data_IF_267433997857
#
_entry.id   IF_267433997857
#
_cell.length_a   1.000
_cell.length_b   1.000
_cell.length_c   1.000
_cell.angle_alpha   90.00
_cell.angle_beta   90.00
_cell.angle_gamma   90.00
#
_symmetry.space_group_name_H-M   'P 1'
#
loop_
_entity.id
_entity.type
_entity.pdbx_description
1 polymer ?
#
# COMPACT_ATOMS: atom_id res chain seq x y z
N UNK A 1 -1.44 -11.46 6.31
CA UNK A 1 -1.49 -10.99 5.03
C UNK A 1 -0.44 -11.85 4.17
N UNK A 2 -1.16 -11.66 2.76
CA UNK A 2 -0.16 -12.10 1.89
C UNK A 2 0.58 -11.38 0.56
N UNK A 3 1.50 -11.26 0.58
CA UNK A 3 2.16 -9.97 -0.42
C UNK A 3 3.00 -10.77 -1.77
N UNK A 4 2.91 -10.16 -2.78
CA UNK A 4 3.81 -10.25 -3.58
C UNK A 4 4.37 -9.07 -3.81
N UNK A 5 6.09 -8.95 -4.16
CA UNK A 5 6.45 -7.63 -4.97
C UNK A 5 7.40 -7.86 -6.15
N UNK A 6 6.53 -6.54 -7.06
CA UNK A 6 7.08 -6.91 -8.90
C UNK A 6 7.49 -5.63 -9.18
N UNK A 7 8.54 -5.63 -9.85
CA UNK A 7 9.34 -4.73 -10.68
C UNK A 7 8.36 -4.21 -11.72
N UNK A 8 7.94 -3.01 -12.01
CA UNK A 8 6.89 -2.21 -13.42
C UNK A 8 8.33 -1.32 -13.78
N UNK A 9 8.04 -1.56 -15.29
CA UNK A 9 8.48 -0.29 -15.73
C UNK A 9 8.45 1.31 -15.14
N UNK A 10 7.70 1.53 -14.53
CA UNK A 10 7.51 2.92 -13.70
C UNK A 10 7.86 3.08 -12.32
N UNK A 11 8.14 1.65 -11.98
CA UNK A 11 8.19 1.55 -10.50
C UNK A 11 8.33 0.11 -9.70
N UNK A 12 7.05 0.17 -8.95
CA UNK A 12 6.88 -1.30 -7.65
C UNK A 12 5.38 -1.76 -8.16
N UNK A 13 4.98 -2.36 -7.97
CA UNK A 13 3.80 -3.15 -7.69
C UNK A 13 3.72 -4.07 -6.54
N UNK A 14 3.09 -3.61 -5.55
CA UNK A 14 2.76 -4.52 -4.73
C UNK A 14 1.23 -5.25 -4.63
N UNK A 15 1.08 -6.28 -4.96
CA UNK A 15 0.30 -7.23 -4.65
C UNK A 15 0.01 -7.64 -3.08
N UNK A 16 -1.41 -7.38 -2.45
CA UNK A 16 -1.67 -7.76 -1.12
C UNK A 16 -3.24 -8.30 -1.30
N UNK A 17 -2.78 -9.86 -0.30
CA UNK A 17 -4.23 -10.14 -0.23
C UNK A 17 -4.83 -10.88 1.06
N UNK A 18 -5.87 -10.95 1.63
CA UNK A 18 -5.96 -11.34 3.04
C UNK A 18 -6.93 -10.47 3.70
N UNK A 19 -6.01 -10.41 4.69
CA UNK A 19 -6.50 -9.40 6.31
C UNK A 19 -4.73 -8.69 6.75
N UNK A 20 -4.91 -7.72 6.41
CA UNK A 20 -4.31 -6.65 7.44
C UNK A 20 -4.39 -6.38 8.18
N UNK A 21 -3.23 -6.54 9.64
CA UNK A 21 -3.71 -6.20 10.71
C UNK A 21 -1.79 -6.27 11.55
N UNK A 22 -2.38 -5.35 12.66
CA UNK A 22 -0.93 -5.39 13.42
C UNK A 22 -0.05 -6.68 13.39
N UNK A 23 -0.03 -7.65 13.14
CA UNK A 23 0.74 -8.92 13.52
C UNK A 23 1.36 -8.86 11.81
N UNK A 24 1.07 -7.85 10.92
CA UNK A 24 1.80 -8.30 9.59
C UNK A 24 2.85 -7.06 9.72
N UNK A 25 2.96 -6.53 10.45
CA UNK A 25 4.21 -5.46 10.55
C UNK A 25 5.02 -5.51 9.78
N UNK A 26 5.70 -7.33 10.33
CA UNK A 26 7.34 -7.71 10.07
C UNK A 26 7.11 -7.79 8.63
N UNK A 27 6.17 -8.00 7.66
CA UNK A 27 5.41 -8.68 6.87
C UNK A 27 5.69 -7.20 5.97
N UNK A 28 5.13 -6.38 6.27
CA UNK A 28 4.85 -4.74 5.62
C UNK A 28 6.39 -4.17 5.45
N UNK A 29 7.50 -4.45 7.02
CA UNK A 29 8.88 -3.83 6.94
C UNK A 29 9.16 -4.02 5.52
N UNK A 30 9.37 -5.71 4.64
CA UNK A 30 10.00 -5.97 3.99
C UNK A 30 9.44 -5.42 2.94
N UNK A 31 8.51 -4.93 2.41
CA UNK A 31 7.54 -4.05 1.20
C UNK A 31 8.13 -2.47 1.68
N UNK A 32 7.98 -1.99 2.56
CA UNK A 32 8.79 -0.56 2.93
C UNK A 32 10.34 -0.26 2.10
N UNK A 33 11.11 -1.81 2.32
CA UNK A 33 12.24 -1.53 2.09
C UNK A 33 12.83 -2.06 0.99
N UNK A 34 11.74 -2.54 0.03
CA UNK A 34 11.55 -2.87 -1.18
C UNK A 34 10.96 -1.68 -1.56
N UNK A 35 10.58 -0.82 -1.14
CA UNK A 35 10.06 0.74 -1.69
C UNK A 35 11.44 1.32 -1.76
N UNK A 36 12.19 1.23 -0.55
CA UNK A 36 13.24 2.05 -0.15
C UNK A 36 14.07 2.07 -1.27
N UNK A 37 14.18 0.22 -1.97
CA UNK A 37 15.66 0.37 -3.02
C UNK A 37 15.02 0.65 -4.19
N UNK A 38 13.74 0.73 -4.70
CA UNK A 38 13.12 0.70 -6.09
C UNK A 38 13.81 1.92 -6.69
N UNK A 39 13.82 1.67 -8.12
CA UNK A 39 13.79 2.91 -8.84
C UNK A 39 12.40 3.51 -9.58
N UNK A 40 12.22 4.19 -10.46
CA UNK A 40 11.07 4.93 -11.04
C UNK A 40 10.32 5.83 -9.80
N UNK A 41 9.43 6.41 -10.44
CA UNK A 41 8.68 7.32 -9.56
C UNK A 41 7.11 7.12 -8.89
N UNK A 42 6.86 5.96 -9.27
CA UNK A 42 5.50 5.31 -9.07
C UNK A 42 5.16 4.02 -8.31
N UNK A 43 4.87 4.21 -6.93
CA UNK A 43 4.29 2.59 -6.27
C UNK A 43 3.28 2.12 -6.21
N UNK A 44 2.74 1.15 -6.57
CA UNK A 44 1.27 0.75 -6.99
C UNK A 44 1.06 -0.39 -6.08
N UNK A 45 0.16 -0.15 -4.52
CA UNK A 45 -0.35 -0.91 -3.87
C UNK A 45 -1.53 -1.37 -4.75
N UNK A 46 -1.41 -3.07 -4.76
CA UNK A 46 -2.55 -3.93 -5.67
C UNK A 46 -3.64 -4.42 -4.72
N UNK A 47 -4.99 -3.51 -4.11
CA UNK A 47 -5.56 -3.90 -3.22
C UNK A 47 -7.14 -5.38 -3.55
N UNK A 48 -6.61 -5.73 -4.54
CA UNK A 48 -7.76 -6.22 -4.82
C UNK A 48 -7.97 -7.83 -4.39
N UNK A 49 -6.71 -8.37 -3.92
CA UNK A 49 -6.61 -9.31 -3.07
C UNK A 49 -6.73 -8.95 -1.25
N UNK A 50 -7.50 -7.92 -1.39
CA UNK A 50 -7.46 -7.48 0.22
C UNK A 50 -8.61 -7.69 0.79
N UNK A 51 -8.95 -8.28 1.45
CA UNK A 51 -10.36 -8.18 1.85
C UNK A 51 -10.72 -7.86 3.47
N UNK A 52 -10.01 -7.25 4.39
CA UNK A 52 -9.82 -6.24 5.33
C UNK A 52 -8.29 -5.64 6.02
N UNK A 53 -8.38 -4.38 6.31
CA UNK A 53 -8.44 -3.83 6.76
C UNK A 53 -8.09 -3.05 8.29
N UNK A 54 -7.83 -3.10 9.48
CA UNK A 54 -8.05 -1.90 10.20
C UNK A 54 -6.89 -1.13 10.42
N UNK A 55 -7.33 -0.10 11.85
CA UNK A 55 -6.75 1.22 11.90
C UNK A 55 -4.78 0.89 11.97
N UNK A 56 -4.22 -0.51 12.26
CA UNK A 56 -2.81 -0.61 12.07
C UNK A 56 -2.46 -0.76 10.81
N UNK A 57 -3.38 -1.79 10.30
CA UNK A 57 -3.01 -1.70 8.66
C UNK A 57 -3.16 0.01 7.71
N UNK A 58 -3.84 0.52 7.90
CA UNK A 58 -4.07 2.26 7.40
C UNK A 58 -2.60 3.02 7.75
N UNK A 59 -2.24 2.94 9.16
CA UNK A 59 -0.86 3.04 9.87
C UNK A 59 0.32 2.21 8.60
N UNK A 60 -0.11 1.29 8.45
CA UNK A 60 1.57 0.86 7.54
C UNK A 60 1.24 1.81 6.48
N UNK A 61 0.40 1.75 5.94
CA UNK A 61 0.46 2.36 4.39
C UNK A 61 0.90 3.98 4.61
N UNK A 62 0.43 4.56 5.24
CA UNK A 62 1.31 6.26 6.08
C UNK A 62 2.74 5.70 6.37
N UNK A 63 3.06 4.99 7.20
CA UNK A 63 4.62 4.41 7.05
C UNK A 63 5.21 4.48 5.43
N UNK A 64 4.91 3.84 4.73
CA UNK A 64 4.93 3.04 3.15
C UNK A 64 5.56 4.79 2.45
N UNK A 65 4.49 5.73 3.10
CA UNK A 65 4.14 7.22 2.29
C UNK A 65 5.02 8.04 2.57
N UNK A 66 5.35 8.00 4.06
CA UNK A 66 6.80 8.68 4.68
C UNK A 66 8.29 8.20 4.18
N UNK A 67 8.24 7.14 3.60
CA UNK A 67 9.32 6.68 3.21
C UNK A 67 9.69 7.00 1.87
N UNK A 68 8.48 6.83 1.12
CA UNK A 68 7.97 7.45 -0.39
C UNK A 68 8.66 8.88 -0.41
N UNK A 69 8.19 9.70 0.05
CA UNK A 69 7.78 11.10 0.02
C UNK A 69 9.46 11.77 -0.36
N UNK A 70 10.39 11.24 0.06
CA UNK A 70 11.89 11.74 0.28
C UNK A 70 11.94 11.37 -1.13
N UNK A 71 11.73 10.42 -1.77
CA UNK A 71 12.29 9.76 -2.68
C UNK A 71 11.69 10.44 -4.18
N UNK A 72 10.27 11.50 -3.93
CA UNK A 72 9.34 11.65 -5.01
C UNK A 72 8.83 10.67 -6.00
N UNK A 73 8.69 9.13 -4.42
CA UNK A 73 7.72 8.09 -5.33
C UNK A 73 6.36 8.35 -5.23
N UNK A 74 5.01 8.21 -5.79
CA UNK A 74 3.90 8.36 -6.04
C UNK A 74 3.06 6.72 -5.74
N UNK A 75 2.51 7.43 -4.27
CA UNK A 75 1.73 6.00 -3.89
C UNK A 75 0.27 5.84 -4.26
N UNK A 76 0.14 5.00 -5.13
CA UNK A 76 -1.06 4.65 -5.60
C UNK A 76 -1.36 3.17 -4.94
N UNK A 77 -2.97 3.72 -4.23
CA UNK A 77 -3.85 2.64 -3.63
C UNK A 77 -5.24 1.85 -5.04
N UNK A 78 -4.41 1.48 -5.43
CA UNK A 78 -5.47 0.25 -6.62
C UNK A 78 -6.73 -0.94 -6.03
N UNK A 79 -7.24 -0.73 -6.93
CA UNK A 79 -8.41 -2.08 -7.09
C UNK A 79 -9.21 -2.44 -5.63
N UNK A 80 -8.98 -1.89 -4.50
CA UNK A 80 -9.79 -1.77 -3.41
C UNK A 80 -11.24 -2.37 -3.44
N UNK A 81 -11.46 -3.17 -3.02
CA UNK A 81 -12.39 -4.08 -2.68
C UNK A 81 -13.55 -3.01 -1.84
N UNK A 82 -14.69 -3.84 -2.18
CA UNK A 82 -15.92 -2.20 -1.17
C UNK A 82 -15.67 -2.14 0.17
N UNK A 83 -15.20 -3.02 0.95
CA UNK A 83 -14.98 -3.11 2.08
C UNK A 83 -13.93 -2.68 2.39
N UNK A 84 -12.71 -2.77 1.87
CA UNK A 84 -11.52 -1.68 2.39
C UNK A 84 -11.28 -0.01 1.85
N UNK A 85 -12.23 -0.18 0.62
CA UNK A 85 -12.69 1.46 -0.13
C UNK A 85 -13.18 1.67 1.07
N UNK A 86 -14.48 1.41 1.53
CA UNK A 86 -15.01 1.95 2.53
C UNK A 86 -14.39 2.72 4.13
N UNK A 87 -13.43 1.85 4.41
CA UNK A 87 -12.73 1.91 5.68
C UNK A 87 -11.30 3.51 4.93
N UNK A 88 -11.13 3.07 4.03
CA UNK A 88 -9.95 4.26 2.95
C UNK A 88 -10.86 5.41 3.05
N UNK A 89 -12.40 5.33 2.85
CA UNK A 89 -13.25 6.71 2.53
C UNK A 89 -13.47 6.91 4.26
N UNK A 90 -13.49 6.42 4.87
CA UNK A 90 -13.76 7.08 6.62
C UNK A 90 -12.94 7.54 6.94
N UNK A 91 -11.49 6.83 6.73
CA UNK A 91 -10.27 7.37 7.23
C UNK A 91 -9.73 8.75 6.32
N UNK A 92 -10.59 9.04 5.16
CA UNK A 92 -9.92 10.11 4.10
C UNK A 92 -8.77 9.96 3.76
N UNK A 93 -8.56 8.51 3.38
CA UNK A 93 -7.04 8.25 2.73
C UNK A 93 -6.85 8.72 0.86
N UNK A 94 -8.12 8.97 0.98
CA UNK A 94 -7.72 9.68 -0.70
C UNK A 94 -7.30 10.84 -0.46
N UNK A 95 -7.10 11.64 0.58
CA UNK A 95 -6.62 13.30 0.66
C UNK A 95 -4.75 13.01 0.37
N UNK A 96 -4.13 11.78 1.04
CA UNK A 96 -3.20 11.35 1.39
C UNK A 96 -2.44 10.54 0.11
N UNK A 97 -3.28 9.82 -0.57
CA UNK A 97 -3.19 8.89 -1.27
C UNK A 97 -3.88 9.03 -2.64
N UNK A 98 -3.48 8.29 -3.60
CA UNK A 98 -4.01 8.37 -4.73
C UNK A 98 -4.81 7.15 -5.05
N UNK A 99 -5.95 7.28 -5.03
CA UNK A 99 -6.98 5.94 -4.87
C UNK A 99 -7.75 5.84 -6.19
N UNK A 100 -7.73 4.89 -6.85
CA UNK A 100 -8.12 4.54 -8.30
C UNK A 100 -8.75 2.78 -8.32
N UNK A 101 -9.83 2.58 -8.93
CA UNK A 101 -10.80 1.76 -8.84
C UNK A 101 -10.11 0.41 -9.31
#
# INVERSE_FOLDING_TARGET
>A
MDYAVQTAADGLRVTLAGRMTLVDHEKFRAVVESIERMQGERCVFDLSGLEFVDSSGLGMFLIARDVALPKNVEIELFGAQESVRRILQIAKFQTLFRVTP
#
